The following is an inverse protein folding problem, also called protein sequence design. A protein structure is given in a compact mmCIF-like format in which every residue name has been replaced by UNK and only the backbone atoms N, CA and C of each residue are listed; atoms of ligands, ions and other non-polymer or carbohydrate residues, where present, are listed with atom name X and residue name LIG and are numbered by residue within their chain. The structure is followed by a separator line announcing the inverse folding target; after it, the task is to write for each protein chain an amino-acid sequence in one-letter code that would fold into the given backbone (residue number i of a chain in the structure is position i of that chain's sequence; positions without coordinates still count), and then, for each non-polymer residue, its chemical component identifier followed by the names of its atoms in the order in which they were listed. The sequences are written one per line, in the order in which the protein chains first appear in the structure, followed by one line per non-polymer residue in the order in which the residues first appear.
data_IF_528551444566
#
_entry.id   IF_528551444566
#
_cell.length_a   1.000
_cell.length_b   1.000
_cell.length_c   1.000
_cell.angle_alpha   90.00
_cell.angle_beta   90.00
_cell.angle_gamma   90.00
#
_symmetry.space_group_name_H-M   'P 1'
#
loop_
_entity.id
_entity.type
_entity.pdbx_description
1 polymer ?
#
# COMPACT_ATOMS: atom_id res chain seq x y z
N UNK A 1 -5.09 22.34 -75.27
CA UNK A 1 -3.53 21.99 -75.53
C UNK A 1 -3.04 22.83 -75.25
N UNK A 2 -2.85 24.27 -75.57
CA UNK A 2 -2.08 25.59 -74.99
C UNK A 2 -2.57 25.85 -73.16
N UNK A 3 -3.27 25.70 -72.96
CA UNK A 3 -3.46 25.88 -71.52
C UNK A 3 -3.18 25.30 -70.92
N UNK A 4 -3.04 23.83 -70.80
CA UNK A 4 -2.03 22.79 -70.12
C UNK A 4 -0.83 22.97 -69.98
N UNK A 5 -0.32 23.17 -71.17
CA UNK A 5 1.25 24.05 -70.95
C UNK A 5 1.63 24.71 -70.11
N UNK A 6 1.06 25.52 -70.30
CA UNK A 6 0.69 27.49 -69.77
C UNK A 6 0.89 27.08 -67.82
N UNK A 7 -0.38 26.50 -67.60
CA UNK A 7 -0.76 25.51 -66.25
C UNK A 7 0.35 25.08 -65.52
N UNK A 8 1.36 24.11 -66.41
CA UNK A 8 2.51 23.30 -65.77
C UNK A 8 3.96 24.17 -66.17
N UNK A 9 3.73 24.89 -66.94
CA UNK A 9 4.97 25.83 -66.42
C UNK A 9 5.05 26.94 -65.36
N UNK A 10 3.30 27.68 -65.08
CA UNK A 10 3.67 28.31 -64.40
C UNK A 10 4.05 27.80 -62.84
N UNK A 11 3.38 26.08 -63.43
CA UNK A 11 3.63 25.51 -61.55
C UNK A 11 5.30 25.35 -61.77
N UNK A 12 5.93 24.94 -62.35
CA UNK A 12 7.11 24.62 -62.56
C UNK A 12 8.06 25.97 -61.78
N UNK A 13 7.59 26.88 -62.21
CA UNK A 13 8.16 28.47 -61.97
C UNK A 13 7.82 28.73 -60.44
N UNK A 14 6.42 28.55 -60.21
CA UNK A 14 5.90 28.15 -59.26
C UNK A 14 7.13 27.90 -57.83
N UNK A 15 7.59 26.16 -58.39
CA UNK A 15 8.23 25.71 -57.59
C UNK A 15 9.58 25.86 -57.45
N UNK A 16 10.37 26.65 -58.71
CA UNK A 16 11.01 26.63 -58.88
C UNK A 16 11.58 27.80 -57.47
N UNK A 17 10.81 29.15 -57.39
CA UNK A 17 10.62 30.18 -56.47
C UNK A 17 10.45 29.73 -54.97
N UNK A 18 9.73 28.55 -54.67
CA UNK A 18 9.28 28.23 -53.46
C UNK A 18 10.70 27.53 -52.97
N UNK A 19 11.62 26.50 -54.52
CA UNK A 19 12.80 26.46 -53.61
C UNK A 19 14.16 27.27 -53.98
N UNK A 20 14.04 28.55 -54.44
CA UNK A 20 15.01 29.55 -54.00
C UNK A 20 14.86 30.20 -52.26
N UNK A 21 13.27 30.47 -52.18
CA UNK A 21 13.58 30.72 -51.12
C UNK A 21 13.68 30.04 -49.64
N UNK A 22 13.29 28.49 -49.92
CA UNK A 22 13.95 27.80 -49.25
C UNK A 22 15.38 27.81 -48.81
N UNK A 23 16.04 27.71 -50.06
CA UNK A 23 17.65 27.92 -49.94
C UNK A 23 18.17 29.21 -48.97
N UNK A 24 17.51 30.24 -49.27
CA UNK A 24 18.03 31.47 -48.71
C UNK A 24 17.71 31.83 -47.79
N UNK A 25 16.68 31.19 -46.98
CA UNK A 25 16.10 30.63 -45.34
C UNK A 25 17.30 29.39 -45.02
N UNK A 26 17.75 28.55 -45.57
CA UNK A 26 18.23 27.70 -44.97
C UNK A 26 19.67 28.30 -44.99
N UNK A 27 20.29 29.06 -46.34
CA UNK A 27 21.79 29.87 -45.70
C UNK A 27 21.79 30.69 -44.48
N UNK A 28 20.64 31.48 -44.81
CA UNK A 28 20.39 32.61 -43.45
C UNK A 28 20.46 32.01 -42.43
N UNK A 29 19.52 30.81 -41.94
CA UNK A 29 19.52 29.96 -40.69
C UNK A 29 20.63 29.09 -40.27
N UNK A 30 21.79 29.12 -41.34
CA UNK A 30 22.91 28.16 -41.65
C UNK A 30 22.48 26.72 -41.37
N UNK A 31 21.29 26.10 -41.67
CA UNK A 31 20.26 24.77 -40.82
C UNK A 31 19.61 24.61 -42.26
N UNK A 32 19.75 23.04 -42.78
CA UNK A 32 19.02 22.68 -43.53
C UNK A 32 17.48 22.81 -43.35
N UNK A 33 16.61 21.91 -44.05
CA UNK A 33 15.48 21.89 -43.38
C UNK A 33 15.12 20.84 -42.26
N UNK A 34 16.06 20.01 -42.90
CA UNK A 34 15.91 18.32 -42.09
C UNK A 34 17.20 18.68 -40.46
N UNK A 35 18.13 19.01 -40.66
CA UNK A 35 18.54 19.50 -39.42
C UNK A 35 17.40 20.34 -38.42
N UNK A 36 16.97 21.42 -38.91
CA UNK A 36 16.16 21.92 -38.12
C UNK A 36 15.07 20.95 -37.03
N UNK A 37 14.33 20.26 -38.25
CA UNK A 37 13.43 19.46 -37.78
C UNK A 37 13.96 18.21 -37.01
N UNK A 38 15.30 17.95 -36.60
CA UNK A 38 15.88 17.07 -36.19
C UNK A 38 16.43 17.30 -34.92
N UNK A 39 16.51 19.00 -34.64
CA UNK A 39 16.80 19.59 -33.57
C UNK A 39 15.92 19.69 -32.54
N UNK A 40 14.62 19.84 -33.43
CA UNK A 40 13.48 20.08 -32.41
C UNK A 40 12.58 18.82 -32.34
N UNK A 41 13.04 17.62 -33.10
CA UNK A 41 12.56 16.33 -32.27
C UNK A 41 13.66 16.18 -31.31
N UNK A 42 15.01 15.96 -31.53
CA UNK A 42 15.42 15.42 -30.53
C UNK A 42 15.20 16.38 -29.40
N UNK A 43 14.78 17.77 -29.06
CA UNK A 43 14.85 18.72 -27.74
C UNK A 43 13.55 17.90 -27.24
N UNK A 44 12.47 17.78 -28.02
CA UNK A 44 10.97 17.54 -28.17
C UNK A 44 10.97 16.20 -27.01
N UNK A 45 12.25 14.88 -27.71
CA UNK A 45 12.45 13.62 -27.26
C UNK A 45 13.07 13.89 -25.60
N UNK A 46 14.10 14.37 -25.45
CA UNK A 46 14.72 15.06 -24.50
C UNK A 46 13.73 15.73 -23.21
N UNK A 47 12.35 16.54 -23.66
CA UNK A 47 12.03 17.26 -22.67
C UNK A 47 10.62 15.86 -22.10
N UNK A 48 10.47 15.21 -22.74
CA UNK A 48 9.66 13.94 -22.92
C UNK A 48 9.85 12.85 -22.05
N UNK A 49 11.42 12.88 -22.18
CA UNK A 49 12.28 11.93 -20.95
C UNK A 49 11.82 12.15 -19.41
N UNK A 50 12.45 13.21 -19.54
CA UNK A 50 12.07 14.25 -18.29
C UNK A 50 10.79 14.37 -17.57
N UNK A 51 9.57 14.17 -18.62
CA UNK A 51 8.33 14.30 -18.18
C UNK A 51 8.05 12.64 -17.68
N UNK A 52 8.19 12.14 -18.66
CA UNK A 52 8.16 10.13 -18.64
C UNK A 52 8.60 10.19 -17.07
N UNK A 53 9.84 10.22 -16.58
CA UNK A 53 10.57 9.77 -15.73
C UNK A 53 9.89 10.53 -14.35
N UNK A 54 9.27 11.30 -14.63
CA UNK A 54 8.45 12.43 -13.03
C UNK A 54 7.32 11.51 -12.62
N UNK A 55 6.56 11.03 -14.20
CA UNK A 55 5.29 10.33 -14.22
C UNK A 55 5.33 9.07 -13.25
N UNK A 56 6.45 8.71 -14.25
CA UNK A 56 6.74 7.47 -13.45
C UNK A 56 6.88 7.16 -11.95
N UNK A 57 7.69 8.07 -11.35
CA UNK A 57 8.02 8.59 -9.84
C UNK A 57 6.64 8.28 -9.32
N UNK A 58 5.91 9.19 -9.51
CA UNK A 58 4.64 9.86 -8.91
C UNK A 58 3.55 8.25 -9.12
N UNK A 59 3.68 7.43 -10.02
CA UNK A 59 3.00 6.19 -9.73
C UNK A 59 3.53 5.45 -9.55
N UNK A 60 5.03 5.36 -9.20
CA UNK A 60 5.94 4.04 -8.12
C UNK A 60 4.96 4.71 -6.60
N UNK A 61 5.39 5.71 -6.82
CA UNK A 61 5.10 6.39 -4.80
C UNK A 61 3.77 5.70 -4.16
N UNK A 62 2.75 6.08 -5.54
CA UNK A 62 0.98 5.95 -5.26
C UNK A 62 1.02 4.44 -5.13
N UNK A 63 2.01 3.54 -5.98
CA UNK A 63 1.73 2.16 -5.77
C UNK A 63 2.31 1.54 -4.34
N UNK A 64 3.19 2.07 -4.18
CA UNK A 64 3.85 2.10 -2.82
C UNK A 64 2.93 1.96 -1.54
N UNK A 65 2.57 3.49 -1.46
CA UNK A 65 1.54 4.10 -0.71
C UNK A 65 0.30 3.04 -0.79
N UNK A 66 -0.08 2.73 -1.73
CA UNK A 66 -1.50 1.93 -1.70
C UNK A 66 -0.91 0.57 -1.46
N UNK A 67 -0.08 -0.06 -2.03
CA UNK A 67 0.51 -1.29 -1.29
C UNK A 67 0.77 -1.15 0.00
N UNK A 68 0.98 -0.05 0.64
CA UNK A 68 1.41 -0.74 2.19
C UNK A 68 -0.18 -0.18 3.71
N UNK A 69 -0.87 0.66 2.33
CA UNK A 69 -2.12 0.60 3.48
C UNK A 69 -3.31 -0.61 2.74
N UNK A 70 -3.03 -1.56 1.93
CA UNK A 70 -3.31 -2.64 1.69
C UNK A 70 -2.84 -3.92 2.77
N UNK A 71 -1.69 -3.50 2.58
CA UNK A 71 -0.68 -4.87 3.64
C UNK A 71 -1.32 -4.19 5.48
N UNK A 72 -1.10 -3.32 5.78
CA UNK A 72 -1.71 -2.88 7.23
C UNK A 72 -3.18 -3.33 6.88
N UNK A 73 -3.99 -3.32 6.37
CA UNK A 73 -5.66 -3.19 6.50
C UNK A 73 -5.26 -5.14 6.61
N UNK A 74 -4.93 -5.99 5.51
CA UNK A 74 -4.58 -7.29 5.74
C UNK A 74 -4.01 -7.77 7.38
N UNK A 75 -3.10 -7.12 7.81
CA UNK A 75 -2.78 -7.57 8.59
C UNK A 75 -3.37 -7.39 10.54
N UNK A 76 -4.43 -6.70 9.88
CA UNK A 76 -5.37 -5.57 10.75
C UNK A 76 -6.32 -7.16 10.64
N UNK A 77 -6.86 -7.08 9.93
CA UNK A 77 -8.01 -8.14 9.91
C UNK A 77 -7.42 -9.41 10.06
N UNK A 78 -6.35 -9.95 9.85
CA UNK A 78 -5.67 -11.09 10.56
C UNK A 78 -5.72 -11.26 12.41
N UNK A 79 -4.96 -10.09 12.62
CA UNK A 79 -5.12 -9.82 14.06
C UNK A 79 -6.50 -10.07 14.75
N UNK A 80 -7.38 -9.09 14.25
CA UNK A 80 -8.77 -9.08 14.78
C UNK A 80 -9.05 -10.75 14.52
N UNK A 81 -9.12 -11.46 13.52
CA UNK A 81 -9.95 -12.62 13.61
C UNK A 81 -9.22 -13.71 14.46
N UNK A 82 -7.70 -13.73 15.10
CA UNK A 82 -6.98 -14.68 15.69
C UNK A 82 -6.66 -13.94 16.79
N UNK A 83 -6.97 -12.62 16.97
CA UNK A 83 -6.85 -12.65 18.53
C UNK A 83 -7.35 -12.45 19.54
N UNK A 84 -8.67 -13.23 19.54
CA UNK A 84 -9.39 -14.11 20.34
C UNK A 84 -8.89 -15.58 20.38
N UNK A 85 -8.73 -16.47 19.63
CA UNK A 85 -8.41 -17.56 19.81
C UNK A 85 -6.99 -17.53 20.32
N UNK A 86 -5.73 -16.75 20.38
CA UNK A 86 -4.60 -16.52 20.94
C UNK A 86 -4.97 -15.93 22.19
N UNK A 87 -5.79 -15.29 22.49
CA UNK A 87 -5.62 -14.56 24.23
C UNK A 87 -6.71 -16.27 24.60
N UNK A 88 -7.32 -16.79 24.20
CA UNK A 88 -8.10 -18.17 24.75
C UNK A 88 -6.83 -19.34 25.16
N UNK A 89 -5.78 -19.43 23.99
CA UNK A 89 -4.72 -20.33 24.12
C UNK A 89 -4.00 -20.20 25.24
N UNK A 90 -3.52 -18.92 25.08
CA UNK A 90 -2.45 -18.23 25.62
C UNK A 90 -2.22 -17.46 27.09
N UNK A 91 -3.69 -16.62 27.64
CA UNK A 91 -3.77 -16.28 28.37
C UNK A 91 -4.38 -16.96 29.40
N UNK A 92 -5.59 -17.82 29.26
CA UNK A 92 -6.18 -18.93 30.68
C UNK A 92 -5.42 -20.21 30.60
N UNK A 93 -5.95 -20.62 31.80
CA UNK A 93 -5.55 -21.90 32.55
C UNK A 93 -6.43 -22.85 33.28
N UNK A 94 -7.01 -24.24 32.72
CA UNK A 94 -7.74 -24.38 33.71
C UNK A 94 -7.05 -25.29 34.64
N UNK A 95 -7.47 -24.97 36.07
CA UNK A 95 -7.12 -25.63 37.42
C UNK A 95 -8.08 -26.72 37.55
N UNK A 96 -7.86 -27.79 37.60
CA UNK A 96 -9.02 -28.86 38.00
C UNK A 96 -8.82 -28.93 39.58
N UNK A 97 -10.31 -29.26 40.19
CA UNK A 97 -10.29 -29.09 41.65
C UNK A 97 -10.67 -29.99 41.72
N UNK A 98 -10.26 -30.99 42.97
CA UNK A 98 -10.46 -32.58 42.86
C UNK A 98 -11.93 -32.34 43.64
N UNK A 99 -12.92 -31.64 44.33
CA UNK A 99 -14.59 -31.43 44.67
C UNK A 99 -15.15 -29.83 44.68
N UNK A 100 -16.23 -30.09 44.79
CA UNK A 100 -16.96 -28.19 44.86
C UNK A 100 -17.07 -27.84 45.84
N UNK A 101 -16.72 -28.46 47.23
CA UNK A 101 -16.23 -28.30 48.50
C UNK A 101 -15.01 -27.42 48.88
N UNK A 102 -13.80 -27.77 48.04
CA UNK A 102 -12.57 -26.84 47.48
C UNK A 102 -12.73 -25.98 46.59
N UNK A 103 -13.85 -26.05 45.43
CA UNK A 103 -14.24 -24.92 44.75
C UNK A 103 -15.23 -23.68 45.65
N UNK A 104 -16.00 -24.29 46.92
CA UNK A 104 -16.73 -23.44 47.83
C UNK A 104 -16.43 -22.20 48.29
N UNK A 105 -14.70 -22.69 48.81
CA UNK A 105 -13.89 -22.56 49.82
C UNK A 105 -12.83 -21.63 49.10
N UNK A 106 -12.49 -21.60 47.57
CA UNK A 106 -11.57 -20.81 47.00
C UNK A 106 -12.75 -19.61 46.82
N UNK A 107 -14.05 -19.72 46.32
CA UNK A 107 -14.93 -18.33 46.20
C UNK A 107 -14.73 -17.43 47.31
N UNK A 108 -15.39 -18.04 48.56
CA UNK A 108 -15.93 -17.76 49.58
C UNK A 108 -16.89 -17.33 49.64
N UNK A 109 -16.99 -16.78 50.93
CA UNK A 109 -18.81 -16.14 50.82
C UNK A 109 -18.42 -14.66 50.10
N UNK A 110 -20.05 -14.48 49.29
CA UNK A 110 -19.69 -13.17 48.97
C UNK A 110 -18.27 -12.90 47.77
N UNK A 111 -17.60 -14.06 47.10
CA UNK A 111 -16.58 -14.31 46.33
C UNK A 111 -15.47 -13.54 47.09
N UNK A 112 -15.36 -13.11 48.72
CA UNK A 112 -14.26 -12.28 49.29
C UNK A 112 -13.16 -13.06 49.02
N UNK A 113 -12.98 -14.35 49.19
CA UNK A 113 -11.73 -14.92 49.17
C UNK A 113 -11.18 -15.13 47.69
N UNK A 114 -11.72 -15.23 46.57
CA UNK A 114 -11.49 -15.43 45.09
C UNK A 114 -10.93 -13.30 45.14
N UNK A 115 -11.61 -12.67 45.12
CA UNK A 115 -11.36 -11.53 44.70
C UNK A 115 -9.46 -11.10 45.58
N UNK A 116 -9.73 -11.38 47.02
CA UNK A 116 -8.35 -11.75 47.92
C UNK A 116 -7.30 -12.18 46.97
N UNK A 117 -7.51 -13.49 46.30
CA UNK A 117 -6.56 -14.21 45.51
C UNK A 117 -6.46 -13.44 44.58
N UNK A 118 -7.18 -12.81 43.72
CA UNK A 118 -6.41 -12.53 42.86
C UNK A 118 -5.99 -11.14 42.87
N UNK A 119 -6.69 -10.59 43.89
CA UNK A 119 -5.28 -9.20 44.16
C UNK A 119 -4.07 -9.54 44.55
N UNK A 120 -4.15 -10.44 45.34
CA UNK A 120 -2.54 -11.14 45.72
C UNK A 120 -1.73 -11.80 45.04
N UNK A 121 -2.21 -12.75 44.09
CA UNK A 121 -1.47 -13.42 42.89
C UNK A 121 -1.70 -12.34 41.29
N UNK A 122 -2.13 -10.79 41.51
CA UNK A 122 -1.83 -10.92 40.36
C UNK A 122 -2.36 -11.43 38.90
N UNK A 123 -3.94 -12.05 39.09
CA UNK A 123 -4.55 -12.95 38.12
C UNK A 123 -6.01 -12.65 38.49
N UNK A 124 -6.85 -12.78 37.63
CA UNK A 124 -7.98 -13.00 37.34
C UNK A 124 -8.61 -14.10 37.52
N UNK A 125 -9.80 -14.79 38.11
CA UNK A 125 -9.78 -16.05 38.60
C UNK A 125 -11.11 -15.79 38.03
N UNK A 126 -11.61 -16.29 37.01
CA UNK A 126 -13.20 -16.91 36.38
C UNK A 126 -14.09 -18.27 36.87
N UNK A 127 -15.00 -17.88 37.51
CA UNK A 127 -15.54 -18.76 38.25
C UNK A 127 -17.18 -18.88 37.32
N UNK A 128 -17.08 -20.30 36.67
CA UNK A 128 -18.40 -20.66 35.69
C UNK A 128 -19.37 -21.92 36.35
N UNK A 129 -19.93 -22.24 35.67
CA UNK A 129 -21.22 -23.44 35.64
C UNK A 129 -20.20 -24.77 35.61
N UNK A 130 -19.22 -25.14 35.83
CA UNK A 130 -18.06 -26.12 35.33
C UNK A 130 -17.76 -26.77 36.38
N UNK A 131 -18.20 -27.99 36.80
CA UNK A 131 -18.10 -28.72 38.05
C UNK A 131 -17.06 -28.88 37.87
N UNK A 132 -16.06 -28.97 39.40
CA UNK A 132 -14.44 -29.28 39.61
C UNK A 132 -13.25 -28.33 38.55
N UNK A 133 -13.65 -27.76 38.21
CA UNK A 133 -12.96 -26.49 37.54
C UNK A 133 -12.86 -24.99 37.81
N UNK A 134 -12.12 -24.12 37.48
CA UNK A 134 -12.02 -23.00 38.03
C UNK A 134 -10.69 -22.47 36.82
N UNK A 135 -10.97 -21.15 36.26
CA UNK A 135 -9.75 -20.90 35.22
C UNK A 135 -9.69 -19.86 35.43
N UNK A 136 -8.00 -19.50 35.86
CA UNK A 136 -7.12 -18.34 36.18
C UNK A 136 -7.21 -17.89 34.33
N UNK A 137 -6.73 -16.63 34.38
CA UNK A 137 -6.48 -15.75 33.71
C UNK A 137 -5.16 -14.65 33.85
N UNK A 138 -4.34 -14.89 33.23
CA UNK A 138 -3.38 -13.27 33.55
C UNK A 138 -2.33 -13.36 32.27
N UNK A 139 -1.69 -12.47 32.20
CA UNK A 139 -0.68 -12.12 31.03
C UNK A 139 0.29 -12.68 30.76
N UNK A 140 0.84 -13.16 32.61
CA UNK A 140 1.77 -13.29 32.83
C UNK A 140 1.91 -15.02 33.20
N UNK A 141 2.93 -15.58 32.24
CA UNK A 141 2.86 -16.76 32.15
C UNK A 141 3.36 -17.65 33.52
N UNK A 142 3.97 -16.96 34.31
CA UNK A 142 4.86 -17.88 35.58
C UNK A 142 3.51 -17.50 36.49
N UNK A 143 2.36 -16.83 36.49
CA UNK A 143 1.43 -16.29 37.49
C UNK A 143 0.26 -17.18 36.96
N UNK A 144 0.32 -17.64 35.70
CA UNK A 144 -1.16 -18.26 35.46
C UNK A 144 -0.85 -19.63 35.50
N UNK A 145 0.39 -20.39 35.54
CA UNK A 145 1.06 -22.16 35.34
C UNK A 145 0.72 -22.36 37.32
#
# INVERSE_FOLDING_TARGET
LDLQSDADKLKKQYQTKLNDVLNILEHSARLTQDEAKNIILEKVEENSRNEIAHIVRRYEEEARNEAKRKANYIIAQATSRFAGEFAAERLINVVNIKNDELKGRIIGKEGRNVKTLEMVLGVDIIIDDTPGAIIVSCFNLYRRA
#
